data_IF_283527359225
#
_entry.id   IF_283527359225
#
_cell.length_a   1.000
_cell.length_b   1.000
_cell.length_c   1.000
_cell.angle_alpha   90.00
_cell.angle_beta   90.00
_cell.angle_gamma   90.00
#
_symmetry.space_group_name_H-M   'P 1'
#
loop_
_entity.id
_entity.type
_entity.pdbx_description
1 polymer ?
#
# COMPACT_ATOMS: atom_id res chain seq x y z
N UNK A 1 -4.55 71.31 23.21
CA UNK A 1 -4.28 69.71 23.38
C UNK A 1 -4.71 68.58 22.80
N UNK A 2 -4.08 67.99 22.47
CA UNK A 2 -4.11 66.96 21.55
C UNK A 2 -3.05 65.92 21.59
N UNK A 3 -3.75 64.49 22.24
CA UNK A 3 -3.24 63.68 22.80
C UNK A 3 -2.91 62.51 21.71
N UNK A 4 -1.02 62.23 21.41
CA UNK A 4 -1.15 61.25 19.62
C UNK A 4 -1.07 59.49 20.86
N UNK A 5 -2.36 59.42 19.98
CA UNK A 5 -2.31 57.88 20.20
C UNK A 5 -1.02 57.09 20.11
N UNK A 6 -0.61 55.91 20.61
CA UNK A 6 0.71 55.52 20.19
C UNK A 6 -0.07 54.03 19.30
N UNK A 7 0.61 53.38 18.11
CA UNK A 7 0.29 52.38 17.13
C UNK A 7 0.41 51.19 18.48
N UNK A 8 -1.18 50.72 18.08
CA UNK A 8 -0.85 49.43 18.53
C UNK A 8 -0.29 48.21 18.17
N UNK A 9 0.67 47.84 18.83
CA UNK A 9 1.50 46.88 18.25
C UNK A 9 0.72 44.87 18.60
N UNK A 10 0.14 45.04 17.58
CA UNK A 10 -0.24 43.74 17.22
C UNK A 10 0.98 42.61 17.57
N UNK A 11 1.18 42.06 18.76
CA UNK A 11 1.77 40.95 18.98
C UNK A 11 1.28 39.78 18.29
N UNK A 12 2.19 39.60 17.11
CA UNK A 12 2.50 38.35 16.68
C UNK A 12 3.08 36.92 17.27
N UNK A 13 2.26 36.76 18.21
CA UNK A 13 2.61 35.62 19.26
C UNK A 13 2.06 34.51 18.55
N UNK A 14 2.17 33.29 18.56
CA UNK A 14 1.08 32.21 18.01
C UNK A 14 0.44 32.10 19.19
N UNK A 15 -0.91 31.91 18.84
CA UNK A 15 -1.98 31.80 20.53
C UNK A 15 -1.32 29.91 19.98
N UNK A 16 -1.05 29.81 21.85
CA UNK A 16 -0.97 28.27 21.86
C UNK A 16 -2.35 27.03 21.47
N UNK A 17 -2.05 26.27 20.76
CA UNK A 17 -3.33 25.16 20.78
C UNK A 17 -4.00 25.18 22.16
N UNK A 18 -5.17 25.46 22.07
CA UNK A 18 -6.48 24.75 22.92
C UNK A 18 -5.79 23.27 23.94
N UNK A 19 -5.18 22.97 24.65
CA UNK A 19 -4.68 21.64 25.29
C UNK A 19 -5.91 20.82 25.30
N UNK A 20 -6.97 20.92 25.16
CA UNK A 20 -8.02 19.70 25.40
C UNK A 20 -8.67 19.66 23.93
N UNK A 21 -7.67 19.80 22.95
CA UNK A 21 -8.32 19.36 21.79
C UNK A 21 -7.55 17.84 21.09
N UNK A 22 -7.62 17.21 19.93
CA UNK A 22 -7.02 15.87 20.18
C UNK A 22 -5.70 16.76 19.03
N UNK A 23 -5.42 17.43 18.63
CA UNK A 23 -4.03 17.97 17.65
C UNK A 23 -3.45 18.99 19.32
N UNK A 24 -3.80 19.17 20.50
CA UNK A 24 -3.13 19.48 21.83
C UNK A 24 -2.76 18.10 22.56
N UNK A 25 -2.81 17.23 22.06
CA UNK A 25 -2.17 15.84 22.84
C UNK A 25 -0.97 16.08 22.24
N UNK A 26 0.38 14.97 23.26
CA UNK A 26 1.15 15.09 23.04
C UNK A 26 1.23 13.73 21.20
N UNK A 27 2.24 13.94 20.45
CA UNK A 27 2.02 12.79 18.98
C UNK A 27 2.01 11.41 19.40
N UNK A 28 2.63 11.21 20.74
CA UNK A 28 2.35 9.50 20.91
C UNK A 28 1.11 9.01 20.98
N UNK A 29 0.49 10.15 22.26
CA UNK A 29 -0.98 9.44 22.37
C UNK A 29 -1.69 9.63 21.02
N UNK A 30 -1.34 10.68 20.34
CA UNK A 30 -2.48 10.57 18.73
C UNK A 30 -2.26 9.52 18.13
N UNK A 31 -0.79 8.97 17.85
CA UNK A 31 -0.42 7.53 17.26
C UNK A 31 -1.06 6.45 18.09
N UNK A 32 -1.48 6.40 19.24
CA UNK A 32 -2.03 5.18 20.09
C UNK A 32 -3.70 5.47 19.19
N UNK A 33 -4.19 6.23 20.29
CA UNK A 33 -5.30 6.73 19.29
C UNK A 33 -5.41 6.27 17.78
N UNK A 34 -5.13 6.78 17.14
CA UNK A 34 -5.04 7.22 15.31
C UNK A 34 -5.19 5.39 15.40
N UNK A 35 -4.07 4.71 15.81
CA UNK A 35 -4.07 3.57 15.73
C UNK A 35 -5.06 2.25 15.97
N UNK A 36 -5.96 2.57 16.50
CA UNK A 36 -7.52 1.91 16.76
C UNK A 36 -8.53 2.00 15.56
N UNK A 37 -7.89 3.12 14.79
CA UNK A 37 -9.35 4.09 13.94
C UNK A 37 -8.52 3.61 12.36
N UNK A 38 -6.92 3.09 12.11
CA UNK A 38 -6.64 3.36 10.93
C UNK A 38 -5.85 1.55 10.84
N UNK A 39 -5.49 0.74 12.03
CA UNK A 39 -4.93 -0.40 11.80
C UNK A 39 -6.13 -1.80 11.50
N UNK A 40 -6.19 -2.34 10.43
CA UNK A 40 -7.09 -2.93 10.37
C UNK A 40 -6.90 -4.54 10.84
N UNK A 41 -7.32 -5.75 11.42
CA UNK A 41 -6.94 -6.21 12.25
C UNK A 41 -5.90 -7.27 10.70
N UNK A 42 -5.14 -8.24 11.95
CA UNK A 42 -3.76 -8.35 11.02
C UNK A 42 -4.43 -9.46 10.10
N UNK A 43 -5.25 -10.12 10.14
CA UNK A 43 -6.07 -10.65 8.74
C UNK A 43 -6.45 -10.14 7.84
N UNK A 44 -7.16 -9.15 8.04
CA UNK A 44 -8.03 -8.51 7.33
C UNK A 44 -7.02 -8.07 6.23
N UNK A 45 -7.26 -8.25 4.87
CA UNK A 45 -6.32 -7.77 3.50
C UNK A 45 -7.50 -6.51 3.10
N UNK A 46 -6.49 -5.12 2.66
CA UNK A 46 -7.30 -4.41 2.50
C UNK A 46 -7.49 -4.61 0.81
N UNK A 47 -8.48 -4.73 0.30
CA UNK A 47 -8.42 -4.67 -1.04
C UNK A 47 -8.38 -3.64 -1.95
N UNK A 48 -8.18 -3.31 -3.32
CA UNK A 48 -7.59 -2.21 -4.47
C UNK A 48 -8.64 -2.76 -5.57
N UNK A 49 -9.85 -3.02 -4.64
CA UNK A 49 -10.40 -3.64 -6.18
C UNK A 49 -11.72 -2.57 -6.64
N UNK A 50 -12.39 -2.87 -8.10
CA UNK A 50 -12.59 -1.67 -8.59
C UNK A 50 -14.30 -1.75 -7.91
N UNK A 51 -14.67 -3.02 -7.31
CA UNK A 51 -16.37 -3.02 -6.82
C UNK A 51 -16.93 -2.02 -5.86
N UNK A 52 -17.95 -1.32 -6.43
CA UNK A 52 -18.37 -0.40 -5.55
C UNK A 52 -18.89 -0.82 -3.78
N UNK A 53 -18.73 -2.11 -3.70
CA UNK A 53 -19.17 -3.04 -2.38
C UNK A 53 -17.87 -2.68 -1.61
N UNK A 54 -16.69 -2.84 -2.09
CA UNK A 54 -15.49 -2.68 -0.99
C UNK A 54 -15.09 -1.11 -1.42
N UNK A 55 -15.40 0.01 -2.33
CA UNK A 55 -15.77 0.65 -1.27
C UNK A 55 -16.00 1.44 0.19
N UNK A 56 -17.60 0.69 0.30
CA UNK A 56 -18.33 0.77 1.39
C UNK A 56 -17.84 -0.15 2.42
N UNK A 57 -17.16 -1.16 2.37
CA UNK A 57 -17.09 -1.61 2.83
C UNK A 57 -15.44 -1.41 4.33
N UNK A 58 -15.19 -1.74 5.69
CA UNK A 58 -14.11 -1.07 5.59
C UNK A 58 -12.58 -2.00 5.47
N UNK A 59 -12.80 -2.58 3.96
CA UNK A 59 -11.33 -3.28 3.70
C UNK A 59 -10.91 -2.49 1.99
N UNK A 60 -11.62 -1.25 1.66
CA UNK A 60 -11.22 -0.07 0.82
C UNK A 60 -9.55 0.25 1.04
N UNK A 61 -8.98 0.39 -0.19
CA UNK A 61 -7.51 0.93 -0.22
C UNK A 61 -7.74 2.33 0.22
N UNK A 62 -9.18 2.70 0.60
CA UNK A 62 -9.39 4.35 0.81
C UNK A 62 -8.21 5.16 1.80
N UNK A 63 -7.92 6.32 1.85
CA UNK A 63 -7.12 7.03 2.58
C UNK A 63 -8.04 6.81 3.74
N UNK A 64 -7.51 6.78 5.31
CA UNK A 64 -8.70 7.12 6.55
C UNK A 64 -9.07 8.57 6.40
N UNK A 65 -10.34 8.93 6.56
CA UNK A 65 -11.09 9.84 6.82
C UNK A 65 -10.38 10.92 7.60
N UNK A 66 -9.57 10.46 8.65
CA UNK A 66 -8.87 11.53 9.31
C UNK A 66 -7.33 11.67 8.80
N UNK A 67 -7.37 10.99 7.51
CA UNK A 67 -5.94 11.71 6.91
C UNK A 67 -6.50 12.85 5.81
N UNK A 68 -7.81 13.38 5.91
CA UNK A 68 -8.57 13.93 4.98
C UNK A 68 -8.84 15.51 5.44
N UNK A 69 -8.93 15.20 7.09
CA UNK A 69 -8.99 16.46 7.55
C UNK A 69 -8.08 17.81 8.37
N UNK A 70 -6.63 17.32 8.43
CA UNK A 70 -6.12 18.29 8.34
C UNK A 70 -4.09 17.62 7.52
N UNK A 71 -3.61 18.70 7.78
CA UNK A 71 -2.08 18.31 7.23
C UNK A 71 -1.38 17.62 8.15
N UNK A 72 -1.12 17.84 9.38
CA UNK A 72 -0.72 17.50 10.15
C UNK A 72 -0.74 15.84 10.40
N UNK A 73 -2.21 15.66 10.59
CA UNK A 73 -2.76 14.50 10.81
C UNK A 73 -2.37 13.39 9.21
N UNK A 74 -2.78 14.10 8.43
CA UNK A 74 -2.02 13.12 6.93
C UNK A 74 -1.14 12.62 7.12
N UNK A 75 -0.07 13.85 7.62
CA UNK A 75 1.63 13.67 8.01
C UNK A 75 2.01 12.12 8.81
N UNK A 76 1.33 12.54 9.74
CA UNK A 76 0.85 11.23 11.03
C UNK A 76 0.37 10.01 10.33
N UNK A 77 -0.68 9.70 9.75
CA UNK A 77 -1.27 8.76 9.97
C UNK A 77 -0.93 8.41 8.71
N UNK A 78 -0.73 8.31 7.19
CA UNK A 78 -0.78 8.14 5.85
C UNK A 78 0.55 6.92 5.87
N UNK A 79 1.67 7.08 7.09
CA UNK A 79 2.60 6.50 6.63
C UNK A 79 2.63 5.33 7.73
N UNK A 80 1.79 5.51 8.81
CA UNK A 80 1.39 4.09 9.97
C UNK A 80 0.21 3.46 9.20
N UNK A 81 -0.62 3.80 8.01
CA UNK A 81 -1.60 3.31 7.31
C UNK A 81 -1.32 2.44 6.33
N UNK A 82 -0.09 2.70 5.90
CA UNK A 82 0.56 1.92 4.81
C UNK A 82 1.73 0.73 5.12
N UNK A 83 1.98 1.29 6.28
CA UNK A 83 2.83 0.51 6.85
C UNK A 83 2.56 -0.70 7.47
N UNK A 84 1.44 -0.59 8.08
CA UNK A 84 0.66 -1.17 9.49
C UNK A 84 -0.36 -2.31 8.33
N UNK A 85 -0.70 -1.93 7.33
CA UNK A 85 -2.08 -2.87 6.50
C UNK A 85 -1.42 -3.26 5.38
N UNK A 86 -1.97 -4.69 5.27
CA UNK A 86 -1.70 -5.17 4.00
C UNK A 86 -2.22 -5.11 2.77
N UNK A 87 -2.16 -5.32 2.02
CA UNK A 87 -3.02 -4.35 0.27
C UNK A 87 -2.97 -5.76 -0.34
N UNK A 88 -4.18 -5.74 -1.40
CA UNK A 88 -4.28 -6.84 -1.95
C UNK A 88 -4.79 -6.16 -3.19
N UNK A 89 -3.81 -6.26 -4.65
CA UNK A 89 -4.01 -5.84 -5.66
C UNK A 89 -4.71 -7.69 -6.71
N UNK A 90 -6.05 -7.22 -6.60
CA UNK A 90 -6.34 -8.16 -8.01
C UNK A 90 -6.08 -7.76 -9.35
N UNK A 91 -4.99 -8.85 -10.41
CA UNK A 91 -5.17 -7.72 -12.07
C UNK A 91 -5.00 -9.00 -12.50
N UNK A 92 -5.88 -9.70 -12.61
CA UNK A 92 -6.22 -10.42 -13.47
C UNK A 92 -6.89 -9.78 -14.91
N UNK A 93 -8.07 -8.60 -14.45
CA UNK A 93 -8.18 -8.12 -15.69
C UNK A 93 -7.73 -6.39 -15.96
N UNK A 94 -7.67 -6.27 -16.95
CA UNK A 94 -6.94 -4.94 -17.76
C UNK A 94 -6.99 -4.03 -16.73
N UNK A 95 -8.75 -3.99 -15.99
CA UNK A 95 -9.49 -2.83 -15.79
C UNK A 95 -8.79 -2.91 -14.10
N UNK A 96 -8.80 -4.20 -13.76
CA UNK A 96 -8.73 -3.90 -12.37
C UNK A 96 -6.99 -3.69 -12.07
N UNK A 97 -6.45 -4.29 -13.26
CA UNK A 97 -4.08 -3.73 -13.15
C UNK A 97 -4.65 -1.78 -13.16
N UNK A 98 -5.86 -1.49 -13.87
CA UNK A 98 -5.40 0.00 -14.40
C UNK A 98 -5.95 0.96 -12.72
N UNK A 99 -7.13 0.51 -12.10
CA UNK A 99 -7.49 0.60 -11.25
C UNK A 99 -6.04 0.68 -9.91
N UNK A 100 -5.30 -0.60 -9.74
CA UNK A 100 -4.52 -0.83 -8.68
C UNK A 100 -3.10 0.78 -9.40
N UNK A 101 -3.41 0.41 -10.57
CA UNK A 101 -2.10 1.56 -11.07
C UNK A 101 -2.19 2.91 -10.69
N UNK A 102 -3.59 3.61 -10.78
CA UNK A 102 -4.20 4.61 -10.21
C UNK A 102 -4.13 4.76 -9.08
N UNK A 103 -4.18 3.93 -8.19
CA UNK A 103 -4.25 3.45 -6.76
C UNK A 103 -3.01 3.99 -6.29
N UNK A 104 -1.75 3.74 -7.19
CA UNK A 104 -0.12 3.41 -6.80
C UNK A 104 -0.18 5.25 -6.75
N UNK A 105 -0.50 5.80 -7.83
CA UNK A 105 -0.17 6.88 -8.66
C UNK A 105 -1.02 8.00 -7.27
N UNK A 106 -2.20 7.96 -7.03
CA UNK A 106 -3.03 8.87 -5.87
C UNK A 106 -2.14 8.67 -4.57
N UNK A 107 -1.11 7.36 -3.97
CA UNK A 107 -0.67 7.56 -3.10
C UNK A 107 0.95 8.32 -2.95
N UNK A 108 1.24 8.25 -3.89
CA UNK A 108 2.53 8.58 -4.41
C UNK A 108 3.99 7.89 -3.48
N UNK A 109 4.82 8.33 -3.73
CA UNK A 109 6.51 7.69 -3.62
C UNK A 109 6.57 7.69 -2.08
N UNK A 110 6.27 8.71 -1.14
CA UNK A 110 6.09 9.03 0.14
C UNK A 110 5.87 7.40 0.65
N UNK A 111 4.44 7.83 0.00
CA UNK A 111 3.27 6.46 0.68
C UNK A 111 3.57 5.20 0.44
N UNK A 112 4.24 4.93 -0.96
CA UNK A 112 4.85 3.70 -1.45
C UNK A 112 5.55 2.78 -0.89
N UNK A 113 6.30 3.96 -0.29
CA UNK A 113 7.96 3.62 0.25
C UNK A 113 7.89 3.11 1.86
N UNK A 114 6.48 3.65 2.07
CA UNK A 114 5.99 2.79 3.66
C UNK A 114 5.60 2.05 3.57
N UNK A 115 4.80 0.97 2.36
CA UNK A 115 4.26 0.31 2.00
C UNK A 115 4.82 -1.31 2.10
N UNK A 116 4.56 -2.57 3.34
CA UNK A 116 4.97 -3.10 3.95
C UNK A 116 4.85 -4.78 3.43
N UNK A 117 3.74 -4.77 3.17
CA UNK A 117 2.62 -6.26 2.04
C UNK A 117 1.97 -5.68 1.03
N UNK A 118 2.53 -5.89 -0.36
CA UNK A 118 1.54 -6.29 -0.93
C UNK A 118 1.05 -7.29 -1.73
N UNK A 119 0.34 -8.03 -1.68
CA UNK A 119 -0.57 -9.28 -2.20
C UNK A 119 -1.37 -8.82 -3.81
N UNK A 120 -0.57 -9.53 -4.47
CA UNK A 120 -0.71 -9.87 -6.07
C UNK A 120 -1.95 -11.11 -6.00
N UNK A 121 -3.19 -10.97 -6.67
CA UNK A 121 -3.53 -12.23 -7.42
C UNK A 121 -4.18 -12.12 -8.29
N UNK A 122 -4.27 -13.23 -8.59
CA UNK A 122 -5.18 -13.45 -10.29
C UNK A 122 -5.11 -14.88 -10.78
N UNK A 123 -5.76 -15.04 -11.95
CA UNK A 123 -6.01 -16.40 -12.74
C UNK A 123 -5.30 -16.16 -13.87
N UNK A 124 -4.19 -17.19 -13.81
CA UNK A 124 -3.25 -17.26 -14.95
C UNK A 124 -3.86 -18.75 -15.61
N UNK A 125 -3.60 -18.42 -17.16
CA UNK A 125 -4.29 -20.01 -17.58
C UNK A 125 -2.97 -20.80 -17.95
N UNK A 126 -3.34 -22.21 -17.98
CA UNK A 126 -2.03 -22.86 -18.17
C UNK A 126 -2.47 -24.01 -19.16
N UNK A 127 -1.87 -24.50 -20.13
CA UNK A 127 -2.18 -25.53 -20.86
C UNK A 127 -1.68 -26.71 -20.00
N UNK A 128 -2.51 -27.62 -20.84
CA UNK A 128 -2.91 -28.69 -20.12
C UNK A 128 -3.48 -30.15 -21.37
N UNK A 129 -2.52 -30.19 -22.29
CA UNK A 129 -2.62 -30.77 -23.41
C UNK A 129 -3.05 -29.93 -24.47
N UNK A 130 -3.75 -30.23 -25.07
CA UNK A 130 -4.71 -29.39 -25.88
C UNK A 130 -5.82 -28.36 -25.02
N UNK A 131 -6.27 -28.60 -24.19
CA UNK A 131 -7.32 -27.50 -23.35
C UNK A 131 -6.18 -26.65 -22.66
N UNK A 132 -7.20 -25.17 -22.11
CA UNK A 132 -6.35 -24.34 -21.51
C UNK A 132 -7.12 -24.84 -20.43
N UNK A 133 -6.40 -24.60 -19.18
CA UNK A 133 -7.03 -24.47 -17.86
C UNK A 133 -6.89 -23.21 -16.55
N UNK A 134 -7.99 -22.68 -15.89
CA UNK A 134 -7.65 -21.47 -15.14
C UNK A 134 -6.83 -21.83 -13.71
N UNK A 135 -6.00 -21.08 -13.36
CA UNK A 135 -5.47 -22.04 -12.33
C UNK A 135 -5.25 -20.42 -11.14
N UNK A 136 -5.86 -20.31 -9.75
CA UNK A 136 -5.61 -18.81 -9.19
C UNK A 136 -4.25 -18.72 -8.30
N UNK A 137 -3.75 -17.77 -8.57
CA UNK A 137 -2.14 -17.57 -8.00
C UNK A 137 -2.55 -16.68 -7.05
N UNK A 138 -1.89 -16.58 -5.79
CA UNK A 138 -1.60 -15.48 -5.13
C UNK A 138 -0.35 -15.61 -4.44
N UNK A 139 0.18 -14.00 -4.79
CA UNK A 139 1.71 -14.13 -3.98
C UNK A 139 1.68 -12.81 -3.29
N UNK A 140 2.43 -13.04 -2.18
CA UNK A 140 2.91 -11.87 -1.36
C UNK A 140 4.26 -11.57 -1.62
N UNK A 141 4.13 -10.11 -1.76
CA UNK A 141 5.52 -9.49 -1.47
C UNK A 141 6.04 -8.58 -0.35
N UNK A 142 6.86 -9.00 0.14
CA UNK A 142 7.22 -8.52 1.43
C UNK A 142 8.26 -7.05 0.85
N UNK A 143 8.01 -5.79 0.78
CA UNK A 143 8.44 -4.55 0.47
C UNK A 143 8.90 -4.15 1.10
N UNK A 144 9.44 -4.54 2.47
CA UNK A 144 10.24 -4.23 3.68
C UNK A 144 11.73 -5.12 3.68
N UNK A 145 11.63 -5.96 3.04
CA UNK A 145 12.59 -7.22 3.13
C UNK A 145 13.10 -7.38 1.76
N UNK A 146 12.13 -7.36 0.93
CA UNK A 146 12.40 -7.39 -0.11
C UNK A 146 12.60 -9.22 -0.60
N UNK A 147 11.88 -9.61 0.06
CA UNK A 147 11.67 -11.35 -0.41
C UNK A 147 9.96 -11.27 -1.18
N UNK A 148 9.63 -12.41 -1.84
CA UNK A 148 8.16 -12.91 -2.68
C UNK A 148 7.93 -14.15 -2.15
N UNK A 149 6.77 -14.12 -1.52
CA UNK A 149 5.90 -15.49 -1.07
C UNK A 149 5.22 -15.85 -1.61
N UNK A 150 4.85 -17.17 -2.15
CA UNK A 150 4.19 -18.01 -2.91
C UNK A 150 2.88 -17.63 -1.25
N UNK A 151 1.65 -17.76 -1.94
CA UNK A 151 0.50 -18.55 -1.15
C UNK A 151 0.24 -19.71 -1.66
N UNK A 152 -0.10 -20.69 -1.34
CA UNK A 152 -0.70 -22.06 -1.33
C UNK A 152 -2.00 -21.90 -1.76
N UNK A 153 -2.74 -22.08 -3.05
CA UNK A 153 -4.09 -22.29 -3.28
C UNK A 153 -4.73 -23.21 -2.22
N UNK A 154 -6.01 -22.84 -1.46
CA UNK A 154 -7.03 -24.07 -0.95
C UNK A 154 -7.38 -25.04 -1.58
N UNK A 155 -6.85 -24.93 -3.01
CA UNK A 155 -7.68 -26.09 -3.35
C UNK A 155 -6.48 -27.24 -3.74
N UNK A 156 -6.03 -27.55 -3.15
CA UNK A 156 -4.87 -28.42 -3.17
C UNK A 156 -4.25 -29.01 -4.90
N UNK A 157 -3.80 -27.74 -5.46
CA UNK A 157 -3.77 -28.48 -6.66
C UNK A 157 -1.73 -28.29 -6.47
N UNK A 158 -1.58 -29.07 -7.46
CA UNK A 158 0.01 -29.27 -7.29
C UNK A 158 0.30 -28.30 -7.93
N UNK A 159 1.53 -27.33 -7.92
CA UNK A 159 2.40 -26.48 -8.32
C UNK A 159 2.52 -26.66 -9.89
N UNK A 160 1.96 -25.92 -10.91
CA UNK A 160 1.90 -26.46 -12.50
C UNK A 160 3.22 -26.01 -12.75
N UNK A 161 4.19 -26.44 -13.35
CA UNK A 161 5.49 -26.36 -13.37
C UNK A 161 5.86 -24.55 -14.59
N UNK A 162 5.09 -24.75 -15.43
CA UNK A 162 4.66 -23.70 -15.89
C UNK A 162 4.39 -22.14 -15.44
N UNK A 163 3.60 -22.54 -13.78
CA UNK A 163 3.39 -21.36 -12.67
C UNK A 163 4.50 -21.10 -12.22
N UNK A 164 5.21 -22.33 -11.95
CA UNK A 164 6.38 -22.03 -10.77
C UNK A 164 7.30 -21.57 -11.75
N UNK A 165 8.06 -21.36 -12.90
CA UNK A 165 8.96 -20.94 -13.71
C UNK A 165 8.72 -19.40 -14.01
N UNK A 166 7.38 -18.58 -14.12
CA UNK A 166 6.96 -17.59 -14.74
C UNK A 166 6.85 -17.25 -13.21
N UNK A 167 6.67 -17.42 -11.96
CA UNK A 167 6.46 -16.94 -11.03
C UNK A 167 7.98 -16.80 -10.28
N UNK A 168 8.80 -17.86 -10.65
CA UNK A 168 10.23 -17.69 -10.48
C UNK A 168 10.91 -16.73 -11.15
N UNK A 169 10.69 -16.20 -12.33
CA UNK A 169 10.95 -14.63 -13.19
C UNK A 169 10.20 -13.91 -12.77
N UNK A 170 9.11 -13.87 -11.95
CA UNK A 170 8.97 -12.56 -11.17
C UNK A 170 9.59 -11.83 -10.11
N UNK A 171 9.58 -13.28 -9.26
CA UNK A 171 10.73 -13.58 -7.69
C UNK A 171 11.96 -12.74 -7.99
N UNK A 172 12.96 -13.52 -9.38
CA UNK A 172 14.10 -12.46 -9.81
C UNK A 172 14.26 -11.05 -10.17
N UNK A 173 13.06 -10.79 -10.68
CA UNK A 173 12.92 -9.22 -10.77
C UNK A 173 12.04 -8.41 -9.54
N UNK A 174 11.48 -9.11 -8.50
CA UNK A 174 11.32 -8.52 -7.73
C UNK A 174 12.93 -8.34 -6.99
N UNK A 175 13.14 -9.67 -6.60
CA UNK A 175 15.03 -9.21 -5.69
C UNK A 175 15.97 -8.55 -6.44
N UNK A 176 15.73 -7.89 -7.53
CA UNK A 176 16.88 -6.91 -8.24
C UNK A 176 16.25 -5.88 -8.01
N UNK A 177 15.02 -5.69 -8.35
CA UNK A 177 14.28 -4.16 -7.44
C UNK A 177 14.34 -3.93 -6.00
N UNK A 178 14.36 -5.11 -5.26
CA UNK A 178 14.56 -4.74 -3.75
C UNK A 178 15.96 -4.34 -3.92
N UNK A 179 17.24 -4.88 -3.98
CA UNK A 179 18.22 -4.88 -4.30
C UNK A 179 19.09 -3.37 -4.54
N UNK A 180 18.08 -2.46 -4.99
CA UNK A 180 18.00 -1.69 -6.06
C UNK A 180 17.41 -0.50 -5.30
N UNK A 181 16.42 -1.04 -4.49
CA UNK A 181 15.65 0.24 -3.21
C UNK A 181 16.04 -0.27 -2.16
N UNK A 182 17.42 -1.39 -1.59
CA UNK A 182 17.66 -1.26 -0.36
C UNK A 182 18.14 -0.08 0.13
N UNK A 183 18.52 0.75 0.83
CA UNK A 183 18.80 1.48 1.88
C UNK A 183 20.43 0.93 2.50
N UNK A 184 21.52 1.52 2.45
CA UNK A 184 22.35 1.51 3.75
C UNK A 184 22.60 1.35 4.67
N UNK A 185 21.85 0.60 5.56
CA UNK A 185 21.62 1.08 6.94
C UNK A 185 22.00 -0.16 7.90
N UNK A 186 21.95 -0.86 9.23
CA UNK A 186 22.57 -1.57 10.13
C UNK A 186 20.80 -2.32 10.04
N UNK A 187 19.81 -2.14 9.45
CA UNK A 187 18.49 -3.03 8.94
C UNK A 187 18.32 -2.44 7.69
N UNK A 188 18.54 -3.82 6.65
CA UNK A 188 18.54 -3.72 5.08
C UNK A 188 16.66 -3.39 4.92
N UNK A 189 16.31 -2.10 4.62
CA UNK A 189 14.72 -2.33 4.06
C UNK A 189 14.74 -1.52 2.98
N UNK A 190 13.44 -2.20 2.28
CA UNK A 190 13.59 -1.94 0.76
C UNK A 190 12.85 -0.73 0.69
N UNK A 191 12.67 0.34 -0.34
CA UNK A 191 11.69 1.87 -0.36
C UNK A 191 11.31 1.72 -2.04
N UNK A 192 10.30 0.74 -2.08
CA UNK A 192 9.94 1.08 -3.69
C UNK A 192 9.30 2.24 -3.53
N UNK A 193 9.42 2.94 -5.17
CA UNK A 193 8.86 3.67 -5.80
C UNK A 193 7.63 3.26 -6.42
N UNK A 194 6.51 4.09 -6.44
CA UNK A 194 5.00 3.97 -7.74
C UNK A 194 5.59 2.99 -8.94
N UNK A 195 6.99 3.46 -9.62
CA UNK A 195 6.85 3.11 -10.95
C UNK A 195 7.71 1.57 -10.80
N UNK A 196 8.31 1.54 -9.62
CA UNK A 196 8.88 0.09 -9.30
C UNK A 196 7.90 -0.77 -9.06
N UNK A 197 6.99 -0.36 -7.93
CA UNK A 197 5.83 -1.16 -8.28
C UNK A 197 4.69 -1.32 -9.11
N UNK A 198 4.00 -0.45 -10.18
CA UNK A 198 3.89 -0.88 -11.51
C UNK A 198 4.62 -1.82 -12.18
N UNK A 199 5.79 -1.98 -12.58
CA UNK A 199 6.54 -2.53 -13.19
C UNK A 199 5.77 -4.43 -12.83
N UNK A 200 6.04 -4.42 -11.69
CA UNK A 200 5.72 -5.67 -10.80
C UNK A 200 4.25 -5.81 -10.92
N UNK A 201 3.20 -5.06 -11.01
CA UNK A 201 1.89 -5.18 -11.52
C UNK A 201 1.68 -5.36 -12.66
N UNK A 202 2.07 -5.26 -13.52
CA UNK A 202 2.63 -5.55 -15.40
C UNK A 202 3.40 -6.55 -14.96
N UNK A 203 4.15 -6.89 -14.67
CA UNK A 203 5.12 -8.35 -14.61
C UNK A 203 3.98 -9.57 -14.34
N UNK A 204 3.16 -9.41 -13.30
CA UNK A 204 2.47 -10.48 -12.66
C UNK A 204 1.47 -10.45 -13.43
N UNK A 205 0.66 -9.13 -14.26
CA UNK A 205 -0.72 -9.27 -15.10
C UNK A 205 -0.43 -9.95 -16.41
N UNK A 206 1.28 -9.64 -16.76
CA UNK A 206 1.62 -10.20 -18.27
C UNK A 206 1.73 -12.08 -17.85
N UNK A 207 2.13 -12.38 -16.52
CA UNK A 207 1.94 -14.07 -15.61
C UNK A 207 0.24 -14.86 -16.34
N UNK A 208 -0.68 -13.44 -15.96
CA UNK A 208 -2.52 -13.72 -16.00
C UNK A 208 -2.80 -13.70 -17.28
N UNK A 209 -2.41 -13.01 -18.05
CA UNK A 209 -2.55 -13.27 -19.80
C UNK A 209 -1.39 -14.15 -20.44
N UNK A 210 -0.71 -14.30 -20.19
CA UNK A 210 0.49 -15.68 -21.31
C UNK A 210 -0.23 -17.01 -21.54
N UNK A 211 0.18 -16.51 -22.73
CA UNK A 211 -0.27 -18.18 -23.60
C UNK A 211 1.01 -19.07 -23.74
#
# INVERSE_FOLDING_TARGET
MTNPQAPNKKSNTPKPLPQNTFLGLPQELRDEITAYLVLKPRDTVITMLSNHACHRSEVSAAQPNLARVNHQLRREILPQFYRSNHFLAEVSDPEDLATAKRWLDAIGDENAGCLCELVLCGWTRVPFGHMISRRWVKVRLDLQRGSLGLEPSKTGDEQHPYVSKSIEGLRRSFERLAEAAAISGATQRCRFTVAALKHLLEGFHGLCVAY
#
